data_IF_112226950332
#
_entry.id   IF_112226950332
#
_cell.length_a   1.000
_cell.length_b   1.000
_cell.length_c   1.000
_cell.angle_alpha   90.00
_cell.angle_beta   90.00
_cell.angle_gamma   90.00
#
_symmetry.space_group_name_H-M   'P 1'
#
loop_
_entity.id
_entity.type
_entity.pdbx_description
1 polymer ?
#
# COMPACT_ATOMS: atom_id res chain seq x y z
N UNK A 1 -8.18 28.83 14.99
CA UNK A 1 -8.91 28.92 13.63
C UNK A 1 -8.26 27.34 13.15
N UNK A 2 -9.41 26.29 12.80
CA UNK A 2 -8.70 24.81 12.52
C UNK A 2 -9.20 24.98 10.87
N UNK A 3 -8.56 24.13 10.14
CA UNK A 3 -8.72 23.58 8.64
C UNK A 3 -9.04 22.41 8.74
N UNK A 4 -10.17 21.98 7.55
CA UNK A 4 -10.77 21.08 7.20
C UNK A 4 -10.51 20.69 5.72
N UNK A 5 -9.97 19.66 5.19
CA UNK A 5 -10.40 19.37 3.38
C UNK A 5 -11.31 19.40 2.93
N UNK A 6 -11.49 20.30 2.05
CA UNK A 6 -13.18 20.34 1.42
C UNK A 6 -12.89 19.29 -0.09
N UNK A 7 -13.42 17.98 -0.15
CA UNK A 7 -13.00 17.51 -1.11
C UNK A 7 -13.51 18.15 -2.47
N UNK A 8 -14.93 18.68 -2.45
CA UNK A 8 -15.52 19.41 -3.27
C UNK A 8 -14.73 20.41 -4.20
N UNK A 9 -13.64 21.01 -3.34
CA UNK A 9 -12.61 22.31 -3.72
C UNK A 9 -11.23 21.58 -3.66
N UNK A 10 -11.23 20.48 -3.38
CA UNK A 10 -9.90 19.96 -3.22
C UNK A 10 -8.94 20.53 -2.86
N UNK A 11 -8.91 21.03 -1.42
CA UNK A 11 -8.27 22.36 -0.77
C UNK A 11 -9.07 22.65 0.53
N UNK A 12 -7.70 23.14 1.59
CA UNK A 12 -8.10 23.37 3.21
C UNK A 12 -8.95 24.91 3.04
N UNK A 13 -10.09 24.22 3.72
CA UNK A 13 -10.85 25.67 4.26
C UNK A 13 -11.39 26.01 5.77
N UNK A 14 -10.56 27.21 5.89
CA UNK A 14 -11.06 27.49 7.24
C UNK A 14 -12.27 26.87 8.24
N UNK A 15 -12.32 26.75 9.42
CA UNK A 15 -13.48 25.99 10.63
C UNK A 15 -13.34 26.57 11.57
N UNK A 16 -14.54 26.67 12.35
CA UNK A 16 -14.63 27.06 13.91
C UNK A 16 -14.80 25.69 14.25
N UNK A 17 -14.85 24.73 13.79
CA UNK A 17 -14.92 23.46 14.69
C UNK A 17 -13.75 22.69 14.70
N UNK A 18 -13.79 22.09 15.98
CA UNK A 18 -12.78 21.70 17.18
C UNK A 18 -12.83 20.21 16.52
N UNK A 19 -11.89 19.48 15.59
CA UNK A 19 -11.67 18.07 15.28
C UNK A 19 -11.92 17.41 16.94
N UNK A 20 -12.72 16.65 17.05
CA UNK A 20 -13.39 15.62 18.05
C UNK A 20 -12.00 14.79 18.55
N UNK A 21 -11.89 15.25 19.80
CA UNK A 21 -10.73 14.32 20.56
C UNK A 21 -10.92 12.95 20.48
N UNK A 22 -9.59 12.31 20.53
CA UNK A 22 -9.30 11.70 19.67
C UNK A 22 -9.80 10.23 20.81
N UNK A 23 -10.50 9.30 20.81
CA UNK A 23 -11.15 8.22 22.07
C UNK A 23 -9.97 7.78 22.35
N UNK A 24 -10.29 7.70 23.91
CA UNK A 24 -8.94 6.93 24.68
C UNK A 24 -9.34 5.87 24.46
N UNK A 25 -8.03 5.13 24.47
CA UNK A 25 -7.80 3.69 24.22
C UNK A 25 -8.11 2.86 25.45
N UNK A 26 -9.03 1.90 24.96
CA UNK A 26 -10.34 1.43 25.88
C UNK A 26 -9.25 -0.11 26.56
N UNK A 27 -8.21 0.14 26.31
CA UNK A 27 -7.20 -1.00 26.41
C UNK A 27 -6.22 -1.72 25.93
N UNK A 28 -6.01 -2.92 25.65
CA UNK A 28 -5.06 -3.07 24.71
C UNK A 28 -5.47 -3.79 23.36
N UNK A 29 -5.08 -3.93 22.62
CA UNK A 29 -5.72 -4.45 20.73
C UNK A 29 -6.62 -5.56 21.23
N UNK A 30 -7.92 -6.33 21.06
CA UNK A 30 -8.17 -7.48 21.16
C UNK A 30 -6.90 -8.26 20.29
N UNK A 31 -7.18 -9.80 20.69
CA UNK A 31 -6.12 -10.68 20.23
C UNK A 31 -6.75 -11.16 18.83
N UNK A 32 -7.92 -11.34 18.35
CA UNK A 32 -8.64 -11.52 17.26
C UNK A 32 -7.90 -10.31 16.05
N UNK A 33 -8.20 -9.24 16.44
CA UNK A 33 -8.06 -8.04 15.59
C UNK A 33 -6.33 -7.94 15.42
N UNK A 34 -5.32 -8.01 16.01
CA UNK A 34 -4.16 -8.39 16.29
C UNK A 34 -3.58 -9.51 15.69
N UNK A 35 -4.36 -10.40 15.13
CA UNK A 35 -3.97 -11.42 14.43
C UNK A 35 -4.14 -10.94 12.98
N UNK A 36 -5.83 -10.37 13.19
CA UNK A 36 -5.53 -10.38 11.68
C UNK A 36 -4.95 -9.27 11.32
N UNK A 37 -4.25 -8.17 11.88
CA UNK A 37 -3.40 -7.09 11.06
C UNK A 37 -2.55 -7.62 11.18
N UNK A 38 -1.87 -8.98 12.08
CA UNK A 38 -0.19 -9.82 11.52
C UNK A 38 -0.97 -10.30 10.18
N UNK A 39 -1.50 -10.65 9.93
CA UNK A 39 -1.60 -11.40 8.79
C UNK A 39 -2.24 -10.69 7.34
N UNK A 40 -2.52 -9.62 7.35
CA UNK A 40 -2.34 -8.65 6.54
C UNK A 40 -1.14 -8.05 5.95
N UNK A 41 -0.47 -7.91 7.69
CA UNK A 41 0.99 -6.86 7.22
C UNK A 41 1.69 -7.98 6.66
N UNK A 42 1.49 -9.46 6.87
CA UNK A 42 2.50 -10.73 6.35
C UNK A 42 2.04 -10.50 4.96
N UNK A 43 0.99 -10.63 4.88
CA UNK A 43 0.11 -10.59 2.81
C UNK A 43 0.63 -9.82 2.22
N UNK A 44 0.69 -8.73 2.86
CA UNK A 44 1.08 -7.11 2.09
C UNK A 44 2.88 -7.35 2.20
N UNK A 45 3.33 -7.59 2.98
CA UNK A 45 5.22 -8.34 2.89
C UNK A 45 5.44 -9.23 1.82
N UNK A 46 4.53 -10.37 1.57
CA UNK A 46 4.95 -10.79 0.77
C UNK A 46 4.26 -10.46 -0.83
N UNK A 47 3.15 -9.93 -0.92
CA UNK A 47 2.73 -8.94 -2.43
C UNK A 47 4.44 -8.13 -2.43
N UNK A 48 4.91 -7.43 -1.72
CA UNK A 48 5.64 -6.40 -2.13
C UNK A 48 7.06 -7.24 -2.65
N UNK A 49 7.43 -8.26 -1.93
CA UNK A 49 8.58 -9.53 -1.57
C UNK A 49 8.24 -9.63 -3.54
N UNK A 50 7.40 -10.55 -3.77
CA UNK A 50 6.76 -11.14 -5.05
C UNK A 50 6.79 -10.06 -6.28
N UNK A 51 6.37 -8.43 -6.08
CA UNK A 51 6.78 -7.74 -6.79
C UNK A 51 8.24 -7.61 -7.37
N UNK A 52 9.38 -7.61 -6.31
CA UNK A 52 10.62 -7.38 -6.48
C UNK A 52 11.43 -8.50 -7.45
N UNK A 53 10.96 -9.64 -6.55
CA UNK A 53 11.33 -10.94 -6.95
C UNK A 53 10.78 -11.92 -8.18
N UNK A 54 9.58 -11.96 -7.75
CA UNK A 54 8.65 -13.22 -8.87
C UNK A 54 8.27 -12.63 -10.53
N UNK A 55 8.49 -13.49 -11.21
CA UNK A 55 7.73 -13.27 -12.45
C UNK A 55 6.68 -14.13 -12.67
N UNK A 56 6.95 -15.25 -12.40
CA UNK A 56 6.02 -16.58 -11.97
C UNK A 56 5.49 -17.40 -10.70
N UNK A 57 4.39 -18.45 -10.56
CA UNK A 57 4.19 -19.19 -9.26
C UNK A 57 4.34 -17.88 -8.35
N UNK A 58 3.53 -16.87 -8.25
CA UNK A 58 3.10 -16.12 -7.16
C UNK A 58 2.64 -16.60 -5.77
N UNK A 59 2.22 -18.06 -5.98
CA UNK A 59 1.66 -18.13 -4.52
C UNK A 59 2.41 -19.82 -3.84
N UNK A 60 3.65 -19.65 -4.85
CA UNK A 60 4.54 -20.95 -4.67
C UNK A 60 4.06 -22.38 -4.18
N UNK A 61 2.65 -22.58 -5.42
CA UNK A 61 1.91 -23.77 -5.55
C UNK A 61 3.41 -24.92 -5.61
N UNK A 62 3.94 -24.61 -6.41
CA UNK A 62 5.34 -25.46 -6.72
C UNK A 62 6.41 -25.14 -5.97
N UNK A 63 7.62 -26.47 -5.86
CA UNK A 63 9.00 -25.76 -4.96
C UNK A 63 9.59 -24.67 -6.14
N UNK A 64 9.89 -23.46 -5.56
CA UNK A 64 10.52 -22.13 -6.44
C UNK A 64 11.33 -22.44 -7.31
N UNK A 65 11.64 -22.18 -8.43
CA UNK A 65 12.81 -22.38 -9.69
C UNK A 65 13.13 -20.99 -10.20
N UNK A 66 14.73 -21.27 -10.40
CA UNK A 66 15.54 -19.92 -10.90
C UNK A 66 14.63 -19.23 -11.92
N UNK A 67 14.02 -19.94 -12.48
CA UNK A 67 13.42 -19.53 -14.21
C UNK A 67 12.32 -18.38 -13.94
N UNK A 68 11.59 -19.05 -12.13
CA UNK A 68 10.43 -17.58 -11.64
C UNK A 68 10.50 -16.62 -10.90
N UNK A 69 11.85 -16.47 -10.80
CA UNK A 69 12.64 -15.46 -10.21
C UNK A 69 12.85 -14.28 -11.50
N UNK A 70 12.56 -13.14 -11.19
CA UNK A 70 12.81 -11.91 -12.69
C UNK A 70 14.51 -12.27 -12.91
N UNK A 71 15.07 -11.96 -14.11
CA UNK A 71 16.29 -11.97 -14.61
C UNK A 71 16.68 -10.53 -13.83
N UNK A 72 16.43 -9.24 -13.72
CA UNK A 72 16.19 -8.39 -13.01
C UNK A 72 16.35 -7.76 -11.62
N UNK A 73 16.44 -8.06 -10.57
CA UNK A 73 15.80 -7.20 -9.95
C UNK A 73 16.30 -6.40 -9.36
N UNK A 74 14.42 -5.15 -9.22
CA UNK A 74 14.50 -4.35 -9.40
C UNK A 74 13.30 -3.39 -8.23
N UNK A 75 13.87 -2.44 -7.60
CA UNK A 75 12.87 -2.00 -6.18
C UNK A 75 13.38 -2.23 -4.60
N UNK A 76 12.96 -1.55 -3.82
CA UNK A 76 13.76 -1.39 -2.75
C UNK A 76 12.51 -2.19 -1.45
N UNK A 77 13.06 -3.39 -1.03
CA UNK A 77 12.87 -4.02 0.20
C UNK A 77 13.33 -3.09 1.45
N UNK A 78 13.92 -1.88 2.09
CA UNK A 78 14.53 -1.56 3.37
C UNK A 78 13.53 -0.89 3.50
N UNK A 79 12.33 -0.04 3.01
CA UNK A 79 11.51 1.03 4.13
C UNK A 79 10.31 0.19 3.67
N UNK A 80 10.15 -0.79 2.80
CA UNK A 80 8.45 -1.46 2.23
C UNK A 80 7.92 -2.07 3.71
N UNK A 81 8.62 -3.14 4.35
CA UNK A 81 7.78 -3.42 5.89
C UNK A 81 7.56 -2.33 6.71
N UNK A 82 8.60 -1.38 6.81
CA UNK A 82 7.69 -0.05 7.78
C UNK A 82 6.32 0.20 7.35
N UNK A 83 6.55 1.13 6.38
CA UNK A 83 5.78 1.46 5.44
C UNK A 83 4.55 0.64 5.47
N UNK A 84 4.48 -0.43 4.99
CA UNK A 84 3.35 -1.45 5.08
C UNK A 84 2.50 -1.70 6.91
N UNK A 85 3.49 -1.67 7.35
CA UNK A 85 3.12 -1.31 9.14
C UNK A 85 2.15 -0.12 9.43
N UNK A 86 3.35 0.55 8.60
CA UNK A 86 2.17 1.83 9.17
C UNK A 86 0.85 1.79 8.38
N UNK A 87 0.37 1.75 7.15
CA UNK A 87 -0.68 1.36 6.50
C UNK A 87 -1.59 0.41 7.57
N UNK A 88 -1.06 -0.52 7.90
CA UNK A 88 -1.98 -1.50 8.53
C UNK A 88 -2.94 -0.44 10.01
N UNK A 89 -1.67 0.05 10.52
CA UNK A 89 -2.12 0.61 11.94
C UNK A 89 -3.33 2.15 11.00
N UNK A 90 -3.31 2.51 9.98
CA UNK A 90 -3.96 4.01 9.48
C UNK A 90 -5.00 2.64 9.13
N UNK A 91 -5.03 1.72 8.55
CA UNK A 91 -6.47 1.00 8.40
C UNK A 91 -7.55 0.91 9.53
N UNK A 92 -6.45 0.57 10.22
CA UNK A 92 -7.05 0.32 11.60
C UNK A 92 -7.87 1.80 12.16
N UNK A 93 -7.09 2.64 12.06
CA UNK A 93 -7.34 3.98 12.77
C UNK A 93 -9.08 4.42 12.06
N UNK A 94 -9.10 4.26 10.75
CA UNK A 94 -9.80 4.59 9.36
C UNK A 94 -11.12 3.18 9.94
N UNK A 95 -10.82 2.24 10.09
CA UNK A 95 -12.06 1.57 10.26
C UNK A 95 -12.46 1.69 11.96
N UNK A 96 -11.76 2.12 12.80
CA UNK A 96 -12.15 1.96 14.41
C UNK A 96 -12.75 3.64 14.50
N UNK A 97 -12.55 4.79 13.97
CA UNK A 97 -12.45 6.05 14.15
C UNK A 97 -12.74 6.79 13.21
N UNK A 98 -13.12 6.38 12.05
CA UNK A 98 -13.64 7.03 10.66
C UNK A 98 -12.92 8.09 10.76
N UNK A 99 -11.94 8.00 10.45
CA UNK A 99 -11.17 8.93 10.01
C UNK A 99 -10.83 9.14 8.60
N UNK A 100 -10.98 10.71 8.16
CA UNK A 100 -10.37 10.92 6.42
C UNK A 100 -9.00 10.87 6.91
N UNK A 101 -8.16 10.62 5.66
CA UNK A 101 -6.82 10.63 6.23
C UNK A 101 -6.09 10.29 4.65
N UNK A 102 -5.30 10.87 4.10
CA UNK A 102 -4.01 10.86 3.35
C UNK A 102 -2.92 10.37 3.79
N UNK A 103 -2.16 9.46 2.89
CA UNK A 103 -1.34 8.87 3.47
C UNK A 103 0.16 9.02 2.37
N UNK A 104 0.93 9.99 2.91
CA UNK A 104 1.58 10.57 2.13
C UNK A 104 3.14 9.72 2.45
N UNK A 105 3.45 8.79 1.30
CA UNK A 105 4.50 8.19 1.44
C UNK A 105 6.10 8.93 0.93
N UNK A 106 6.44 9.29 2.22
CA UNK A 106 7.79 10.35 2.25
C UNK A 106 8.85 9.50 1.39
N UNK A 107 9.50 8.26 2.03
CA UNK A 107 10.35 7.34 1.43
C UNK A 107 9.25 6.74 -0.07
N UNK A 108 9.32 7.64 -0.81
CA UNK A 108 8.51 6.81 -2.13
C UNK A 108 8.71 5.59 -3.04
N UNK A 109 10.50 5.74 -2.73
CA UNK A 109 10.61 4.40 -3.54
C UNK A 109 10.37 2.72 -2.63
N UNK A 110 9.92 2.84 -1.72
CA UNK A 110 9.18 1.70 -1.42
C UNK A 110 8.06 1.85 -2.43
N UNK A 111 7.37 2.02 -3.14
CA UNK A 111 6.46 1.18 -4.22
C UNK A 111 5.61 0.78 -4.26
N UNK A 112 6.33 -0.81 -3.95
CA UNK A 112 5.48 -1.73 -3.81
C UNK A 112 4.72 -2.21 -2.26
N UNK A 113 5.36 -1.43 -1.49
CA UNK A 113 4.33 -1.50 -0.43
C UNK A 113 3.25 -1.17 -0.51
N UNK A 114 3.14 0.08 -1.15
CA UNK A 114 1.41 1.30 -1.22
C UNK A 114 1.13 -0.18 -2.73
N UNK A 115 1.95 -0.62 -3.82
CA UNK A 115 1.25 -0.86 -4.22
C UNK A 115 0.50 -1.93 -4.10
N UNK A 116 1.18 -2.81 -3.09
CA UNK A 116 0.40 -4.50 -2.20
C UNK A 116 -0.55 -3.91 -1.87
N UNK A 117 -0.85 -2.64 -1.17
CA UNK A 117 -1.85 -2.59 -0.20
C UNK A 117 -3.10 -1.99 -0.87
N UNK A 118 -3.06 -1.34 -1.87
CA UNK A 118 -4.79 -0.83 -3.00
C UNK A 118 -5.02 -1.99 -3.41
N UNK A 119 -3.85 -3.14 -4.13
CA UNK A 119 -4.54 -4.29 -4.12
C UNK A 119 -5.16 -5.57 -3.37
N UNK A 120 -4.71 -5.21 -2.21
CA UNK A 120 -5.46 -5.87 -1.36
C UNK A 120 -6.66 -5.30 -0.50
N UNK A 121 -6.75 -4.43 -0.93
CA UNK A 121 -7.80 -3.71 -0.87
C UNK A 121 -9.18 -3.42 -1.90
N UNK A 122 -8.75 -3.66 -3.17
CA UNK A 122 -9.33 -3.94 -4.20
C UNK A 122 -9.51 -3.06 -5.64
N UNK A 123 -8.72 -1.84 -4.84
CA UNK A 123 -9.02 -0.50 -5.45
C UNK A 123 -8.19 -0.48 -6.80
N UNK A 124 -6.93 -0.91 -6.72
CA UNK A 124 -6.00 -1.57 -7.65
C UNK A 124 -6.39 -2.25 -8.93
N UNK A 125 -7.10 -3.19 -9.19
CA UNK A 125 -8.25 -4.11 -9.73
C UNK A 125 -9.10 -3.54 -10.36
N UNK A 126 -9.94 -2.15 -9.05
CA UNK A 126 -11.34 -1.86 -10.18
C UNK A 126 -10.71 -0.82 -11.19
N UNK A 127 -8.94 0.00 -10.82
CA UNK A 127 -8.83 0.80 -11.76
C UNK A 127 -8.14 -0.04 -12.99
N UNK A 128 -7.19 -1.30 -12.61
CA UNK A 128 -6.91 -2.02 -13.69
C UNK A 128 -7.26 -3.92 -13.46
N UNK A 129 -8.42 -4.06 -14.15
CA UNK A 129 -9.27 -4.81 -14.32
C UNK A 129 -8.59 -6.00 -14.70
N UNK A 130 -7.40 -6.34 -15.48
CA UNK A 130 -6.30 -7.14 -16.07
C UNK A 130 -5.89 -7.98 -14.56
N UNK A 131 -5.64 -7.03 -13.54
CA UNK A 131 -4.60 -7.26 -12.32
C UNK A 131 -5.84 -8.25 -10.84
N UNK A 132 -5.99 -8.92 -11.72
CA UNK A 132 -7.12 -9.58 -10.82
C UNK A 132 -6.91 -9.83 -9.23
N UNK A 133 -7.93 -10.09 -8.54
CA UNK A 133 -7.67 -10.40 -7.24
C UNK A 133 -7.24 -12.08 -6.83
N UNK A 134 -6.72 -12.69 -8.13
CA UNK A 134 -6.35 -14.24 -7.85
C UNK A 134 -5.23 -14.14 -8.28
N UNK A 135 -4.98 -15.82 -8.52
CA UNK A 135 -3.88 -16.20 -9.20
C UNK A 135 -3.06 -15.55 -9.77
N UNK A 136 -4.19 -15.30 -11.20
CA UNK A 136 -3.24 -14.84 -12.14
C UNK A 136 -3.05 -13.33 -12.77
N UNK A 137 -4.14 -12.53 -11.63
CA UNK A 137 -3.69 -11.13 -11.42
C UNK A 137 -2.95 -10.89 -10.78
N UNK A 138 -2.77 -11.92 -9.10
CA UNK A 138 -1.03 -12.20 -8.79
C UNK A 138 0.04 -12.02 -9.25
N UNK A 139 -0.26 -13.06 -10.26
CA UNK A 139 1.48 -13.38 -10.79
C UNK A 139 1.39 -11.63 -11.75
N UNK A 140 0.57 -10.70 -12.65
CA UNK A 140 0.41 -10.01 -13.36
C UNK A 140 1.15 -8.50 -12.47
N UNK A 141 0.72 -8.24 -11.67
CA UNK A 141 1.49 -8.01 -10.46
C UNK A 141 2.37 -7.82 -10.04
N UNK A 142 3.03 -9.09 -9.92
CA UNK A 142 4.32 -9.31 -9.44
C UNK A 142 5.33 -8.86 -11.01
N UNK A 143 4.46 -9.75 -12.01
CA UNK A 143 5.21 -9.63 -13.29
C UNK A 143 5.78 -7.91 -13.59
N UNK A 144 4.71 -6.84 -13.81
CA UNK A 144 4.89 -5.75 -14.00
C UNK A 144 5.75 -4.71 -13.26
N UNK A 145 5.90 -5.82 -11.84
CA UNK A 145 6.67 -3.94 -11.51
C UNK A 145 8.02 -4.12 -12.13
N UNK A 146 8.33 -2.58 -12.08
CA UNK A 146 9.71 -2.37 -12.62
C UNK A 146 10.17 -3.13 -14.14
N UNK A 147 9.69 -2.93 -14.73
CA UNK A 147 9.95 -3.92 -16.31
C UNK A 147 9.20 -2.78 -16.88
N UNK A 148 10.41 -3.05 -18.30
CA UNK A 148 9.88 -2.50 -19.67
C UNK A 148 8.12 -3.11 -19.67
N UNK A 149 7.56 -1.46 -20.08
CA UNK A 149 6.52 -1.41 -20.15
C UNK A 149 5.30 -1.64 -19.32
N UNK A 150 5.80 -2.01 -17.92
CA UNK A 150 4.88 -2.35 -16.33
C UNK A 150 4.77 -0.50 -15.72
N UNK A 151 4.79 -1.19 -14.73
CA UNK A 151 4.69 -0.06 -13.35
C UNK A 151 6.04 0.82 -12.91
N UNK A 152 6.25 1.67 -12.64
CA UNK A 152 6.86 2.31 -11.73
C UNK A 152 7.98 1.42 -10.37
N UNK A 153 9.11 2.09 -9.88
CA UNK A 153 9.38 1.70 -9.07
C UNK A 153 8.96 2.54 -7.73
N UNK A 154 8.51 3.67 -8.07
CA UNK A 154 8.24 4.79 -6.74
C UNK A 154 6.41 4.21 -6.72
N UNK A 155 6.18 5.55 -5.62
CA UNK A 155 4.41 5.98 -5.44
C UNK A 155 4.27 6.45 -6.75
N UNK A 156 4.46 6.15 -7.83
CA UNK A 156 4.10 7.02 -8.68
C UNK A 156 2.48 7.00 -9.19
N UNK A 157 1.96 8.13 -9.92
CA UNK A 157 1.19 8.56 -10.83
C UNK A 157 -0.02 7.25 -10.96
N UNK A 158 0.58 6.16 -11.51
CA UNK A 158 -0.45 5.26 -11.43
C UNK A 158 -0.35 4.18 -10.40
N UNK A 159 -0.22 4.59 -9.10
CA UNK A 159 -0.95 4.15 -7.96
C UNK A 159 -2.06 4.91 -7.75
N UNK A 160 -3.42 4.07 -7.39
CA UNK A 160 -4.13 4.38 -6.89
C UNK A 160 -4.19 5.05 -5.42
N UNK A 161 -4.75 6.70 -5.35
CA UNK A 161 -4.26 7.17 -3.98
C UNK A 161 -3.29 7.72 -4.05
N UNK A 162 -2.19 7.76 -5.15
CA UNK A 162 -0.75 8.83 -5.34
C UNK A 162 -1.68 9.77 -5.11
N UNK A 163 -0.97 10.86 -4.51
CA UNK A 163 -0.44 12.51 -4.72
C UNK A 163 0.64 12.45 -5.18
N UNK A 164 1.68 12.16 -4.02
CA UNK A 164 3.53 12.12 -3.89
C UNK A 164 3.90 11.00 -4.14
N UNK A 165 4.84 11.01 -5.40
CA UNK A 165 6.06 10.23 -5.59
C UNK A 165 7.07 9.74 -4.71
N UNK A 166 7.47 11.02 -4.02
CA UNK A 166 8.57 10.61 -2.81
C UNK A 166 9.87 10.11 -3.60
N UNK A 167 9.92 10.42 -5.01
CA UNK A 167 10.84 10.34 -5.73
C UNK A 167 12.51 11.00 -5.63
N UNK A 168 12.28 12.22 -5.26
CA UNK A 168 13.08 13.05 -5.21
C UNK A 168 12.55 13.52 -3.23
N UNK A 169 13.47 13.34 -2.58
CA UNK A 169 12.99 13.14 -0.80
C UNK A 169 13.18 15.00 -0.62
N UNK A 170 12.00 14.97 0.58
CA UNK A 170 12.11 16.24 0.86
C UNK A 170 10.54 17.40 1.04
N UNK A 171 10.25 16.77 0.37
CA UNK A 171 8.56 17.77 0.03
C UNK A 171 7.43 16.94 0.86
N UNK A 172 7.44 16.47 1.78
CA UNK A 172 6.14 16.08 2.19
C UNK A 172 6.04 16.56 4.19
#
# INVERSE_FOLDING_TARGET
MNYVFDPDLSSVVATDAAPPPPPKASGPIPSDLLDKMLRYWDASNYLTVGQIYLQNNPLLREPLTKEQIKPRLLGHWGTSPGLNLIYVQLNRLIRERDVDAIYLAGPGHGGPAIVAQVYLEGTYSEIYPSVSQDGVGMRQLFRQFSTPGGIPSHVSVPTPGSIHEGGELGYV
#
